data_IF_952558461725
#
_entry.id   IF_952558461725
#
_cell.length_a   1.000
_cell.length_b   1.000
_cell.length_c   1.000
_cell.angle_alpha   90.00
_cell.angle_beta   90.00
_cell.angle_gamma   90.00
#
_symmetry.space_group_name_H-M   'P 1'
#
loop_
_entity.id
_entity.type
_entity.pdbx_description
1 polymer ?
#
# COMPACT_ATOMS: atom_id res chain seq x y z
N UNK A 1 5.07 6.84 -14.94
CA UNK A 1 5.88 6.96 -14.77
C UNK A 1 6.17 8.29 -13.99
N UNK A 2 6.83 8.08 -12.18
CA UNK A 2 7.16 9.00 -11.67
C UNK A 2 6.55 8.38 -10.47
N UNK A 3 7.13 9.89 -9.73
CA UNK A 3 7.55 9.30 -8.21
C UNK A 3 6.01 9.70 -7.63
N UNK A 4 5.41 9.69 -6.65
CA UNK A 4 4.21 9.91 -6.24
C UNK A 4 3.97 11.07 -5.59
N UNK A 5 3.35 12.02 -6.28
CA UNK A 5 3.31 13.53 -5.52
C UNK A 5 2.40 13.98 -4.16
N UNK A 6 1.79 13.04 -3.97
CA UNK A 6 0.95 12.81 -2.56
C UNK A 6 0.54 11.53 -1.90
N UNK A 7 -0.02 11.42 -0.19
CA UNK A 7 0.27 10.59 0.09
C UNK A 7 1.26 9.69 0.23
N UNK A 8 2.61 10.21 0.27
CA UNK A 8 4.19 9.97 0.35
C UNK A 8 4.42 10.13 1.65
N UNK A 9 3.52 10.47 2.92
CA UNK A 9 4.20 11.24 4.17
C UNK A 9 2.97 10.47 5.06
N UNK A 10 4.03 10.06 6.50
CA UNK A 10 2.67 9.66 7.57
C UNK A 10 1.73 10.40 7.67
N UNK A 11 0.35 10.30 7.78
CA UNK A 11 -0.37 11.08 8.30
C UNK A 11 -1.13 11.22 9.24
N UNK A 12 -1.34 9.60 9.99
CA UNK A 12 -1.82 9.21 11.28
C UNK A 12 -1.80 8.15 12.23
N UNK A 13 -0.52 6.90 10.97
CA UNK A 13 0.02 6.36 12.39
C UNK A 13 1.23 7.14 12.88
N UNK A 14 2.30 6.07 13.61
CA UNK A 14 3.73 6.38 13.79
C UNK A 14 4.32 5.41 12.86
N UNK A 15 4.03 4.54 12.52
CA UNK A 15 4.72 3.11 10.90
C UNK A 15 3.74 3.27 10.27
N UNK A 16 4.67 3.18 8.94
CA UNK A 16 3.77 3.07 7.47
C UNK A 16 4.46 1.89 6.83
N UNK A 17 3.86 1.64 5.98
CA UNK A 17 4.37 0.46 4.36
C UNK A 17 4.24 1.42 3.14
N UNK A 18 5.87 1.73 2.73
CA UNK A 18 5.80 2.53 1.68
C UNK A 18 5.96 1.45 0.22
N UNK A 19 5.05 1.85 -0.91
CA UNK A 19 5.83 0.93 -2.18
C UNK A 19 7.31 1.67 -2.58
N UNK A 20 7.85 0.81 -3.35
CA UNK A 20 9.14 0.86 -3.89
C UNK A 20 8.80 1.16 -5.40
N UNK A 21 8.02 0.20 -5.64
CA UNK A 21 7.63 -0.10 -7.08
C UNK A 21 6.10 0.66 -7.63
N UNK A 22 6.26 0.82 -8.84
CA UNK A 22 4.82 1.13 -9.67
C UNK A 22 4.00 0.01 -9.46
N UNK A 23 2.79 -0.29 -9.62
CA UNK A 23 1.97 -1.46 -9.97
C UNK A 23 0.35 -1.08 -9.37
N UNK A 24 -0.58 -1.75 -10.21
CA UNK A 24 -1.72 -2.11 -10.14
C UNK A 24 -1.59 -3.15 -8.84
N UNK A 25 -2.50 -2.41 -7.51
CA UNK A 25 -2.83 -3.23 -6.74
C UNK A 25 -4.70 -3.92 -6.57
N UNK A 26 -4.63 -5.02 -6.83
CA UNK A 26 -6.74 -5.05 -6.63
C UNK A 26 -6.93 -5.41 -5.06
N UNK A 27 -7.94 -5.04 -4.80
CA UNK A 27 -9.19 -4.85 -3.80
C UNK A 27 -8.77 -5.76 -2.95
N UNK A 28 -8.24 -6.98 -3.51
CA UNK A 28 -8.40 -8.37 -2.60
C UNK A 28 -7.02 -8.50 -1.72
N UNK A 29 -5.81 -7.66 -3.03
CA UNK A 29 -4.61 -7.79 -2.18
C UNK A 29 -4.47 -6.80 -1.17
N UNK A 30 -5.30 -5.64 -1.24
CA UNK A 30 -5.17 -4.57 -0.05
C UNK A 30 -5.85 -5.19 1.21
N UNK A 31 -7.01 -5.86 0.62
CA UNK A 31 -7.60 -6.36 2.20
C UNK A 31 -6.61 -7.83 2.67
N UNK A 32 -5.92 -8.01 1.75
CA UNK A 32 -4.99 -9.51 2.36
C UNK A 32 -4.27 -8.49 3.64
N UNK A 33 -3.33 -7.69 2.76
CA UNK A 33 -2.27 -6.98 3.36
C UNK A 33 -2.98 -6.52 5.21
N UNK A 34 -4.51 -5.56 5.07
CA UNK A 34 -4.88 -5.13 6.14
C UNK A 34 -5.47 -6.22 7.17
N UNK A 35 -6.25 -7.60 6.54
CA UNK A 35 -5.69 -8.74 7.50
C UNK A 35 -4.91 -8.98 8.14
N UNK A 36 -3.73 -9.47 7.54
CA UNK A 36 -2.50 -9.80 7.98
C UNK A 36 -1.95 -9.04 8.59
N UNK A 37 -1.60 -7.57 9.10
CA UNK A 37 -1.35 -6.84 9.92
C UNK A 37 -2.66 -6.64 10.94
N UNK A 38 -3.91 -6.78 10.43
CA UNK A 38 -5.21 -7.28 11.93
C UNK A 38 -4.64 -8.13 13.22
N UNK A 39 -4.27 -9.37 12.13
CA UNK A 39 -3.69 -10.52 13.29
C UNK A 39 -2.81 -10.69 13.92
N UNK A 40 -1.66 -9.71 13.87
CA UNK A 40 -0.55 -9.25 14.04
C UNK A 40 -0.35 -8.06 15.03
N UNK A 41 -1.64 -7.60 15.20
CA UNK A 41 -1.68 -6.19 15.67
C UNK A 41 -1.70 -6.11 17.26
N UNK A 42 -2.22 -7.35 17.96
CA UNK A 42 -3.09 -7.94 19.19
C UNK A 42 -3.77 -6.97 19.24
N UNK A 43 -4.57 -6.73 20.43
CA UNK A 43 -6.05 -5.65 20.97
C UNK A 43 -5.27 -4.78 21.06
N UNK A 44 -5.44 -3.45 20.24
CA UNK A 44 -5.00 -2.54 20.75
C UNK A 44 -4.55 -1.37 19.65
N UNK A 45 -3.38 -2.41 18.44
CA UNK A 45 -3.17 -1.64 17.17
C UNK A 45 -4.76 -0.81 16.24
N UNK A 46 -4.08 -0.17 16.30
CA UNK A 46 -4.97 1.13 14.96
C UNK A 46 -4.14 0.84 13.50
N UNK A 47 -4.95 0.83 12.75
CA UNK A 47 -4.34 0.46 10.96
C UNK A 47 -5.19 1.21 10.12
N UNK A 48 -4.85 1.83 9.53
CA UNK A 48 -5.08 3.22 8.55
C UNK A 48 -4.81 2.36 7.34
N UNK A 49 -5.79 2.02 5.98
CA UNK A 49 -5.23 2.16 4.29
C UNK A 49 -5.05 2.75 3.89
N UNK A 50 -3.97 3.27 2.98
CA UNK A 50 -3.95 4.61 2.46
C UNK A 50 -3.92 4.48 1.05
N UNK A 51 -5.03 3.47 0.46
CA UNK A 51 -5.00 3.69 -0.85
C UNK A 51 -6.80 2.86 -0.84
N UNK A 52 -7.49 2.99 -2.26
CA UNK A 52 -8.43 2.84 -2.23
C UNK A 52 -8.31 2.34 -4.07
N UNK A 53 -9.14 0.91 -3.96
CA UNK A 53 -9.47 0.81 -5.39
C UNK A 53 -10.65 1.31 -6.21
N UNK A 54 -9.92 2.59 -6.83
CA UNK A 54 -10.58 3.57 -7.54
C UNK A 54 -10.79 3.17 -8.81
N UNK A 55 -10.06 2.50 -9.73
CA UNK A 55 -9.69 1.86 -11.18
C UNK A 55 -10.67 0.88 -11.61
N UNK A 56 -11.59 0.93 -12.11
CA UNK A 56 -12.00 -0.52 -12.76
C UNK A 56 -11.40 -0.87 -13.70
N UNK A 57 -11.21 -2.28 -14.04
CA UNK A 57 -10.67 -3.02 -15.21
C UNK A 57 -11.79 -4.11 -15.78
N UNK A 58 -11.84 -3.62 -16.90
CA UNK A 58 -12.74 -4.75 -18.06
C UNK A 58 -12.15 -5.45 -18.54
N UNK A 59 -12.42 -6.80 -18.35
CA UNK A 59 -12.25 -7.74 -19.26
C UNK A 59 -12.95 -9.00 -19.34
N UNK A 60 -12.80 -9.42 -21.07
CA UNK A 60 -13.38 -9.74 -21.74
C UNK A 60 -13.70 -11.26 -21.54
N UNK A 61 -14.70 -12.31 -21.41
CA UNK A 61 -14.20 -13.67 -21.65
C UNK A 61 -13.32 -14.44 -22.61
N UNK A 62 -12.45 -15.40 -21.72
CA UNK A 62 -11.85 -15.95 -22.53
C UNK A 62 -12.25 -16.89 -23.96
N UNK A 63 -13.53 -17.25 -23.99
CA UNK A 63 -14.54 -17.66 -24.93
C UNK A 63 -15.17 -16.67 -26.36
N UNK A 64 -14.84 -15.41 -25.98
CA UNK A 64 -15.31 -14.23 -27.23
C UNK A 64 -14.11 -13.88 -27.93
N UNK A 65 -14.37 -13.58 -29.20
CA UNK A 65 -13.78 -13.62 -30.26
C UNK A 65 -13.32 -11.77 -30.19
N UNK A 66 -12.09 -11.67 -30.75
CA UNK A 66 -11.94 -9.84 -31.12
C UNK A 66 -12.86 -9.14 -31.76
N UNK A 67 -13.43 -7.92 -31.21
CA UNK A 67 -14.40 -7.08 -31.90
C UNK A 67 -15.72 -6.93 -30.84
N UNK A 68 -17.27 -6.23 -30.61
CA UNK A 68 -18.22 -5.99 -30.42
C UNK A 68 -17.87 -5.12 -28.97
N UNK A 69 -17.14 -4.24 -29.36
CA UNK A 69 -17.31 -3.45 -28.03
C UNK A 69 -16.22 -3.37 -26.58
N UNK A 70 -16.09 -2.79 -25.32
CA UNK A 70 -16.02 -2.80 -24.10
C UNK A 70 -16.56 -4.21 -23.55
N UNK A 71 -15.40 -4.45 -22.81
CA UNK A 71 -16.11 -6.10 -21.65
C UNK A 71 -16.95 -4.88 -20.71
N UNK A 72 -17.46 -5.72 -19.31
CA UNK A 72 -17.78 -5.29 -18.43
C UNK A 72 -16.35 -5.47 -17.60
N UNK A 73 -16.81 -4.38 -16.25
CA UNK A 73 -16.00 -4.39 -14.84
C UNK A 73 -15.88 -5.43 -14.25
N UNK A 74 -14.47 -5.84 -14.32
CA UNK A 74 -14.84 -7.36 -13.61
C UNK A 74 -13.86 -6.84 -12.20
N UNK A 75 -12.68 -6.58 -12.46
CA UNK A 75 -12.23 -6.02 -10.46
C UNK A 75 -11.89 -4.67 -10.55
N UNK A 76 -11.72 -4.03 -9.46
CA UNK A 76 -11.09 -2.68 -8.97
C UNK A 76 -9.69 -3.19 -8.59
N UNK A 77 -8.80 -2.05 -8.89
CA UNK A 77 -7.89 -1.61 -8.67
C UNK A 77 -7.54 -0.20 -8.27
N UNK A 78 -6.35 -0.41 -7.26
CA UNK A 78 -5.60 1.11 -7.05
C UNK A 78 -4.23 1.27 -8.18
N UNK A 79 -4.30 2.60 -8.39
CA UNK A 79 -3.37 2.64 -9.26
C UNK A 79 -1.93 3.07 -8.35
N UNK A 80 -0.91 2.58 -7.73
CA UNK A 80 -0.04 3.11 -7.31
C UNK A 80 1.66 3.40 -7.43
N UNK A 81 1.74 4.21 -7.30
CA UNK A 81 3.39 4.87 -7.76
C UNK A 81 4.39 4.82 -6.62
N UNK A 82 5.85 4.16 -7.12
CA UNK A 82 6.41 4.60 -6.35
C UNK A 82 6.83 5.35 -5.13
N UNK A 83 6.75 5.80 -3.52
CA UNK A 83 6.76 6.07 -3.20
C UNK A 83 5.58 6.55 -1.66
N UNK A 84 4.34 6.13 -2.49
CA UNK A 84 3.16 5.83 -2.09
C UNK A 84 2.88 5.42 -0.76
N UNK A 85 2.45 5.55 0.30
CA UNK A 85 1.77 5.06 1.23
C UNK A 85 1.22 4.00 1.44
N UNK A 86 0.87 2.81 1.78
CA UNK A 86 -0.16 1.88 1.47
C UNK A 86 -1.09 1.77 2.82
N UNK A 87 -0.36 1.81 3.91
CA UNK A 87 -0.72 1.38 5.14
C UNK A 87 -0.32 2.17 6.12
N UNK A 88 -0.56 2.33 7.48
CA UNK A 88 0.09 3.27 8.12
C UNK A 88 -0.32 2.35 9.58
N UNK A 89 -0.10 2.18 10.68
CA UNK A 89 0.25 1.70 11.85
C UNK A 89 0.18 2.42 13.03
N UNK A 90 -0.94 2.57 14.18
CA UNK A 90 -0.58 3.08 15.36
C UNK A 90 -0.71 2.25 16.99
N UNK A 91 -0.01 3.06 17.77
CA UNK A 91 -1.23 2.27 19.28
C UNK A 91 -0.28 0.75 19.63
N UNK A 92 0.89 0.59 18.97
CA UNK A 92 1.88 -0.41 18.72
C UNK A 92 3.28 -0.42 19.11
N UNK A 93 4.01 -1.04 19.73
CA UNK A 93 5.72 -1.15 19.64
C UNK A 93 6.15 -0.98 18.43
N UNK A 94 7.61 -0.32 18.22
CA UNK A 94 8.39 -1.03 17.06
C UNK A 94 8.51 -2.18 16.80
N UNK A 95 8.50 -2.85 17.27
CA UNK A 95 8.93 -4.66 17.21
C UNK A 95 7.39 -5.06 16.72
N UNK A 96 6.78 -5.14 17.26
CA UNK A 96 4.99 -5.64 16.74
C UNK A 96 4.91 -5.11 15.02
N UNK A 97 5.25 -3.53 15.41
CA UNK A 97 4.85 -2.81 14.04
C UNK A 97 5.78 -3.49 12.23
N UNK A 98 6.70 -3.79 12.83
CA UNK A 98 7.90 -3.75 12.30
C UNK A 98 7.17 -5.39 11.83
N UNK A 99 7.30 -6.29 12.47
CA UNK A 99 6.57 -7.56 11.99
C UNK A 99 5.45 -7.79 11.64
N UNK A 100 4.31 -7.28 11.94
CA UNK A 100 2.84 -6.65 11.36
C UNK A 100 3.10 -6.63 9.94
N UNK A 101 3.85 -5.16 9.64
CA UNK A 101 4.27 -4.91 8.22
C UNK A 101 5.09 -5.61 7.07
N UNK A 102 5.78 -6.25 7.73
CA UNK A 102 6.37 -7.07 7.25
C UNK A 102 5.63 -8.49 6.39
N UNK A 103 4.72 -8.52 7.83
CA UNK A 103 3.45 -9.61 6.65
C UNK A 103 3.02 -9.27 5.98
N UNK A 104 2.47 -7.70 5.99
CA UNK A 104 1.48 -7.09 5.37
C UNK A 104 2.21 -7.37 3.68
N UNK A 105 3.54 -6.74 3.80
CA UNK A 105 4.50 -6.51 2.64
C UNK A 105 4.72 -7.83 1.69
N UNK A 106 4.76 -8.84 2.28
CA UNK A 106 4.75 -10.38 1.67
C UNK A 106 3.28 -10.40 0.86
N UNK A 107 1.98 -10.03 1.15
CA UNK A 107 1.01 -10.05 0.31
C UNK A 107 0.63 -9.03 -0.17
N UNK A 108 1.89 -7.84 -0.75
CA UNK A 108 1.92 -7.11 -1.70
C UNK A 108 2.70 -7.47 -3.18
N UNK A 109 2.43 -7.38 -4.33
CA UNK A 109 2.88 -7.55 -5.61
C UNK A 109 4.05 -7.06 -6.05
N UNK A 110 4.42 -5.71 -4.53
CA UNK A 110 5.75 -4.83 -5.65
C UNK A 110 6.49 -5.43 -4.10
N UNK A 111 7.72 -4.62 -4.66
CA UNK A 111 8.74 -3.96 -3.50
C UNK A 111 7.99 -3.17 -2.63
N UNK A 112 8.25 -2.77 -1.56
CA UNK A 112 7.77 -1.98 -0.04
C UNK A 112 8.91 -2.31 1.21
N UNK A 113 8.94 -0.64 1.53
CA UNK A 113 9.67 -0.49 2.91
C UNK A 113 9.25 -0.23 3.97
N UNK A 114 9.22 -0.69 5.18
CA UNK A 114 8.58 0.34 6.53
C UNK A 114 9.19 1.66 6.56
N UNK A 115 8.76 2.48 6.78
CA UNK A 115 9.03 3.87 7.40
C UNK A 115 7.99 3.84 8.64
N UNK A 116 9.19 4.84 9.39
CA UNK A 116 8.57 5.32 11.27
C UNK A 116 8.81 7.03 10.91
N UNK A 117 7.68 7.80 11.44
CA UNK A 117 7.88 8.62 11.69
C UNK A 117 9.33 9.47 12.13
N UNK A 118 9.78 9.03 12.64
CA UNK A 118 11.65 9.01 13.21
C UNK A 118 12.57 9.06 12.03
N UNK A 119 12.14 8.23 11.63
CA UNK A 119 13.54 7.78 10.12
C UNK A 119 13.49 8.96 9.34
N UNK A 120 12.33 8.84 8.86
CA UNK A 120 11.45 10.33 7.66
C UNK A 120 12.05 11.44 7.88
N UNK A 121 12.08 11.99 9.59
CA UNK A 121 12.55 13.30 10.18
C UNK A 121 14.35 13.35 9.61
N UNK A 122 14.91 12.14 9.91
CA UNK A 122 16.40 12.05 9.43
C UNK A 122 16.49 12.31 8.57
N UNK A 123 16.24 11.17 7.31
CA UNK A 123 16.18 11.16 5.81
C UNK A 123 16.27 12.73 5.68
N UNK A 124 15.10 13.76 5.75
CA UNK A 124 15.05 14.92 5.68
C UNK A 124 16.10 16.20 5.97
N UNK A 125 16.51 15.52 7.11
CA UNK A 125 17.52 16.79 7.67
C UNK A 125 19.22 16.49 7.15
N UNK A 126 19.00 15.32 6.46
CA UNK A 126 20.68 15.29 5.37
C UNK A 126 20.29 15.37 4.26
N UNK A 127 19.16 15.15 3.52
CA UNK A 127 18.86 15.91 2.34
C UNK A 127 19.13 17.38 2.36
N UNK A 128 18.80 17.84 3.57
CA UNK A 128 18.97 19.68 3.93
C UNK A 128 20.00 20.31 3.59
N UNK A 129 20.78 19.02 4.03
CA UNK A 129 22.75 19.68 4.56
C UNK A 129 23.74 19.19 3.08
N UNK A 130 23.33 18.84 1.98
CA UNK A 130 23.66 18.42 0.75
C UNK A 130 22.95 18.94 -0.19
#
# INVERSE_FOLDING_TARGET
KGISSGGNHICFGKYALQALEPAWITSRQIEAGRRAMTRNARRGGKIWVRIFPDKPVTVRPAETRMGSGKGSPEYWVAVVKPGRILYEMGGVTKKIARRAISIAASKMPIRTQFISSEIEEKSKTTRKES
#
